data_IF_054706092847
#
_entry.id   IF_054706092847
#
_cell.length_a   1.000
_cell.length_b   1.000
_cell.length_c   1.000
_cell.angle_alpha   90.00
_cell.angle_beta   90.00
_cell.angle_gamma   90.00
#
_symmetry.space_group_name_H-M   'P 1'
#
loop_
_entity.id
_entity.type
_entity.pdbx_description
1 polymer ?
#
# COMPACT_ATOMS: atom_id res chain seq x y z
N UNK A 1 49.27 4.52 -19.68
CA UNK A 1 49.43 4.28 -18.21
C UNK A 1 49.61 5.47 -16.89
N UNK A 2 48.72 5.47 -16.48
CA UNK A 2 48.92 6.25 -15.34
C UNK A 2 50.02 6.24 -14.31
N UNK A 3 51.02 6.82 -13.91
CA UNK A 3 51.88 6.77 -12.95
C UNK A 3 51.64 6.79 -11.62
N UNK A 4 52.22 5.78 -10.99
CA UNK A 4 51.96 5.62 -9.87
C UNK A 4 51.84 7.03 -8.87
N UNK A 5 52.23 8.29 -9.15
CA UNK A 5 52.24 9.48 -8.86
C UNK A 5 50.56 10.18 -9.02
N UNK A 6 50.42 9.73 -10.58
CA UNK A 6 49.26 10.40 -10.81
C UNK A 6 47.86 9.64 -9.86
N UNK A 7 48.26 8.58 -9.50
CA UNK A 7 47.11 8.04 -8.91
C UNK A 7 47.23 8.02 -7.82
N UNK A 8 47.62 8.25 -6.77
CA UNK A 8 47.96 9.25 -5.74
C UNK A 8 47.67 10.79 -5.92
N UNK A 9 47.71 11.71 -6.56
CA UNK A 9 46.63 13.18 -6.83
C UNK A 9 45.13 12.72 -6.78
N UNK A 10 44.85 11.58 -7.72
CA UNK A 10 43.98 11.24 -8.15
C UNK A 10 43.03 10.68 -6.58
N UNK A 11 43.45 10.46 -5.31
CA UNK A 11 43.15 10.51 -4.51
C UNK A 11 43.12 8.73 -4.20
N UNK A 12 43.93 7.93 -4.87
CA UNK A 12 43.87 5.91 -4.95
C UNK A 12 43.15 5.50 -5.15
N UNK A 13 43.02 4.32 -5.80
CA UNK A 13 41.76 3.60 -6.38
C UNK A 13 41.42 2.65 -5.38
N UNK A 14 39.71 2.80 -5.79
CA UNK A 14 39.21 1.62 -4.98
C UNK A 14 38.25 1.24 -5.73
N UNK A 15 38.18 -0.40 -5.59
CA UNK A 15 36.74 -1.29 -5.71
C UNK A 15 36.18 -1.86 -5.54
N UNK A 16 34.67 -1.41 -5.67
CA UNK A 16 33.74 -1.83 -4.93
C UNK A 16 32.90 -3.40 -5.36
N UNK A 17 32.37 -4.10 -4.57
CA UNK A 17 31.29 -5.24 -5.09
C UNK A 17 30.52 -4.96 -6.64
N UNK A 18 31.00 -5.56 -7.16
CA UNK A 18 30.37 -5.32 -9.05
C UNK A 18 31.59 -4.81 -9.87
N UNK A 19 32.36 -4.62 -9.25
CA UNK A 19 33.84 -4.50 -10.50
C UNK A 19 33.76 -3.38 -10.81
N UNK A 20 33.47 -2.16 -10.11
CA UNK A 20 33.22 -0.88 -10.74
C UNK A 20 34.74 -0.03 -9.50
N UNK A 21 35.50 0.83 -10.86
CA UNK A 21 36.77 1.00 -10.43
C UNK A 21 36.69 2.85 -10.19
N UNK A 22 37.05 3.24 -9.23
CA UNK A 22 37.12 4.51 -8.88
C UNK A 22 37.82 5.42 -8.40
N UNK A 23 38.25 6.73 -8.54
CA UNK A 23 39.39 7.66 -7.91
C UNK A 23 39.45 8.56 -7.15
N UNK A 24 39.55 8.36 -6.01
CA UNK A 24 39.43 10.07 -4.94
C UNK A 24 39.81 9.40 -3.72
N UNK A 25 40.11 10.66 -3.03
CA UNK A 25 40.69 10.66 -1.57
C UNK A 25 39.82 10.25 -0.28
N UNK A 26 40.20 9.33 -0.22
CA UNK A 26 39.41 8.29 1.28
C UNK A 26 38.19 9.15 1.83
N UNK A 27 37.16 8.81 0.33
CA UNK A 27 35.60 8.90 1.71
C UNK A 27 36.11 7.50 2.66
N UNK A 28 36.27 8.26 3.76
CA UNK A 28 36.62 7.61 5.33
C UNK A 28 36.20 6.76 4.84
N UNK A 29 36.50 5.39 5.15
CA UNK A 29 36.30 3.97 5.51
C UNK A 29 35.33 4.73 6.82
N UNK A 30 34.30 4.72 6.84
CA UNK A 30 33.66 4.88 8.20
C UNK A 30 33.49 3.73 8.64
N UNK A 31 34.80 3.25 9.46
CA UNK A 31 34.77 2.44 10.50
C UNK A 31 33.34 2.93 10.86
N UNK A 32 32.08 2.20 10.69
CA UNK A 32 30.90 2.46 11.25
C UNK A 32 30.73 2.95 12.39
N UNK A 33 31.91 2.97 13.27
CA UNK A 33 32.21 3.67 14.86
C UNK A 33 31.64 5.36 14.80
N UNK A 34 30.84 5.81 13.48
CA UNK A 34 30.37 7.53 13.84
C UNK A 34 29.13 7.51 13.21
N UNK A 35 28.24 6.73 12.71
CA UNK A 35 26.85 6.55 12.86
C UNK A 35 26.28 6.61 13.61
N UNK A 36 25.55 8.15 13.64
CA UNK A 36 24.74 7.82 15.09
C UNK A 36 23.36 7.13 14.83
N UNK A 37 22.88 6.63 15.59
CA UNK A 37 21.51 5.75 15.54
C UNK A 37 20.49 6.57 15.60
N UNK A 38 20.09 6.43 13.81
CA UNK A 38 18.34 6.81 14.22
C UNK A 38 17.44 6.93 14.95
N UNK A 39 16.70 7.50 15.91
CA UNK A 39 15.76 7.44 16.75
C UNK A 39 14.51 8.25 15.91
N UNK A 40 13.74 8.16 15.75
CA UNK A 40 12.07 8.67 14.86
C UNK A 40 11.14 8.61 16.51
N UNK A 41 10.93 9.46 17.10
CA UNK A 41 10.02 9.28 17.92
C UNK A 41 8.69 10.26 17.30
N UNK A 42 8.00 9.58 17.72
CA UNK A 42 6.31 9.66 17.08
C UNK A 42 5.21 9.89 18.09
N UNK A 43 3.99 10.43 18.21
CA UNK A 43 3.08 10.25 19.13
C UNK A 43 2.73 8.61 19.54
N UNK A 44 2.50 7.60 18.78
CA UNK A 44 2.06 6.39 18.93
C UNK A 44 2.83 5.45 18.60
N UNK A 45 4.31 5.37 18.39
CA UNK A 45 5.31 4.93 18.01
C UNK A 45 6.83 5.54 18.43
N UNK A 46 7.84 4.66 17.98
CA UNK A 46 9.14 4.81 18.01
C UNK A 46 9.44 3.89 16.88
N UNK A 47 10.54 4.35 15.87
CA UNK A 47 11.35 3.85 15.30
C UNK A 47 12.85 4.59 15.22
N UNK A 48 13.72 3.31 15.25
CA UNK A 48 15.01 3.37 15.24
C UNK A 48 15.86 2.51 14.10
N UNK A 49 16.97 2.93 13.48
CA UNK A 49 17.51 2.65 12.79
C UNK A 49 19.03 2.10 13.29
N UNK A 50 19.60 0.90 13.42
CA UNK A 50 20.65 0.73 13.77
C UNK A 50 22.05 0.45 12.48
N UNK A 51 22.58 0.91 12.58
CA UNK A 51 23.72 1.25 11.40
C UNK A 51 24.22 0.27 11.22
N UNK A 52 24.51 -0.89 12.44
CA UNK A 52 25.79 -1.80 12.67
C UNK A 52 24.63 -2.99 12.25
N UNK A 53 23.29 -2.79 12.56
CA UNK A 53 23.06 -4.18 11.91
C UNK A 53 22.23 -3.87 10.20
N UNK A 54 22.03 -2.88 10.35
CA UNK A 54 21.00 -2.26 9.13
C UNK A 54 19.55 -2.43 9.55
N UNK A 55 18.98 -2.33 10.53
CA UNK A 55 18.09 -2.46 10.70
C UNK A 55 17.24 -1.37 11.48
N UNK A 56 16.37 -1.10 11.37
CA UNK A 56 15.05 -0.78 10.97
C UNK A 56 14.38 -1.40 12.32
N UNK A 57 13.81 -0.53 13.45
CA UNK A 57 13.37 -1.32 14.53
C UNK A 57 12.04 -0.31 15.00
N UNK A 58 10.51 -1.20 15.10
CA UNK A 58 9.39 0.06 15.65
C UNK A 58 8.98 -0.71 16.69
N UNK A 59 8.70 0.31 17.31
CA UNK A 59 8.28 -0.08 18.75
C UNK A 59 6.69 1.01 19.17
N UNK A 60 5.67 -0.17 19.14
CA UNK A 60 4.48 0.48 19.65
C UNK A 60 4.11 1.24 21.00
N UNK A 61 3.33 2.31 21.11
CA UNK A 61 3.06 2.72 22.58
C UNK A 61 1.54 2.94 22.91
N UNK A 62 1.56 2.00 24.03
CA UNK A 62 0.54 1.81 24.19
C UNK A 62 -0.88 2.45 24.87
N UNK A 63 -1.82 2.60 24.87
CA UNK A 63 -3.03 3.51 24.94
C UNK A 63 -2.65 3.90 26.54
N UNK A 64 -2.95 3.42 27.33
CA UNK A 64 -3.06 2.97 28.55
C UNK A 64 -1.56 3.25 29.47
N UNK A 65 -0.71 3.19 28.46
CA UNK A 65 0.88 3.56 28.96
C UNK A 65 1.53 2.01 29.09
N UNK A 66 0.79 0.93 29.23
CA UNK A 66 1.06 -0.42 29.65
C UNK A 66 0.14 -1.43 28.45
N UNK A 67 0.93 -2.42 28.27
CA UNK A 67 0.28 -3.56 27.16
C UNK A 67 -0.59 -4.54 28.25
N UNK A 68 -1.84 -4.97 27.26
CA UNK A 68 -2.46 -5.97 27.98
C UNK A 68 -1.87 -7.00 28.75
N UNK A 69 -2.43 -7.80 29.82
CA UNK A 69 -1.63 -9.03 30.45
C UNK A 69 -1.54 -10.43 29.93
N UNK A 70 -3.18 -10.49 28.87
CA UNK A 70 -3.02 -11.65 28.15
C UNK A 70 -4.47 -11.32 27.01
N UNK A 71 -3.87 -11.20 25.72
CA UNK A 71 -5.28 -11.10 24.56
C UNK A 71 -6.11 -12.62 24.82
N UNK A 72 -7.34 -12.42 24.85
CA UNK A 72 -8.40 -13.01 25.49
C UNK A 72 -8.98 -13.72 23.96
N UNK A 73 -8.71 -13.66 22.70
CA UNK A 73 -8.72 -14.78 21.40
C UNK A 73 -8.76 -16.03 21.99
N UNK A 74 -9.94 -16.71 21.93
CA UNK A 74 -10.45 -17.94 21.92
C UNK A 74 -10.20 -18.67 20.85
N UNK A 75 -9.87 -18.71 19.80
CA UNK A 75 -9.24 -19.25 18.73
C UNK A 75 -7.93 -18.89 18.03
N UNK A 76 -7.13 -19.81 17.78
CA UNK A 76 -5.83 -20.15 17.82
C UNK A 76 -5.51 -19.69 16.03
N UNK A 77 -6.55 -20.32 15.18
CA UNK A 77 -6.29 -20.73 14.21
C UNK A 77 -7.58 -20.67 13.17
N UNK A 78 -8.15 -19.55 12.51
CA UNK A 78 -9.58 -19.47 11.76
C UNK A 78 -9.05 -20.95 10.35
N UNK A 79 -9.34 -22.42 10.83
CA UNK A 79 -9.42 -23.23 9.87
C UNK A 79 -9.36 -22.59 8.21
N UNK A 80 -8.85 -22.28 7.65
CA UNK A 80 -8.80 -22.85 6.27
C UNK A 80 -9.97 -23.65 5.31
N UNK A 81 -10.59 -23.07 4.42
CA UNK A 81 -11.06 -24.61 3.65
C UNK A 81 -10.46 -25.39 3.17
N UNK A 82 -10.94 -26.42 2.31
CA UNK A 82 -9.81 -27.81 2.37
C UNK A 82 -8.91 -27.30 1.31
N UNK A 83 -9.82 -26.68 0.19
CA UNK A 83 -9.11 -25.81 -1.14
C UNK A 83 -8.54 -24.79 -0.82
N UNK A 84 -8.42 -24.10 0.35
CA UNK A 84 -7.32 -23.06 0.44
C UNK A 84 -6.39 -23.38 1.37
N UNK A 85 -6.49 -23.98 1.96
CA UNK A 85 -5.18 -25.08 3.12
C UNK A 85 -3.85 -24.97 2.46
N UNK A 86 -3.59 -25.71 1.33
CA UNK A 86 -2.31 -26.31 1.10
C UNK A 86 -1.23 -25.45 0.41
N UNK A 87 -2.41 -24.19 -0.35
CA UNK A 87 -1.56 -23.00 -0.87
C UNK A 87 -1.62 -21.70 0.80
N UNK A 88 -2.15 -21.74 1.24
CA UNK A 88 -2.23 -20.55 2.96
C UNK A 88 -0.86 -21.28 3.56
N UNK A 89 -0.90 -22.75 3.54
CA UNK A 89 0.69 -23.60 4.50
C UNK A 89 1.69 -23.37 3.84
N UNK A 90 1.51 -23.85 2.40
CA UNK A 90 3.11 -22.70 1.56
C UNK A 90 3.35 -21.72 1.75
N UNK A 91 2.66 -20.55 1.79
CA UNK A 91 2.84 -19.35 2.14
C UNK A 91 3.14 -18.89 3.25
N UNK A 92 2.89 -19.51 4.40
CA UNK A 92 3.40 -19.49 5.63
C UNK A 92 4.80 -19.74 5.68
N UNK A 93 5.38 -21.03 5.01
CA UNK A 93 6.32 -21.82 5.50
C UNK A 93 7.18 -21.30 4.25
N UNK A 94 7.24 -20.48 3.24
CA UNK A 94 8.04 -20.28 2.75
C UNK A 94 9.33 -18.95 3.02
N UNK A 95 10.50 -19.08 2.66
CA UNK A 95 11.37 -18.42 2.64
C UNK A 95 10.95 -16.74 3.02
N UNK A 96 10.56 -16.41 2.51
CA UNK A 96 10.47 -14.55 2.87
C UNK A 96 8.50 -14.68 3.42
N UNK A 97 8.58 -15.73 4.33
CA UNK A 97 6.99 -16.25 4.76
C UNK A 97 7.11 -15.61 6.36
N UNK A 98 5.99 -16.00 7.05
CA UNK A 98 5.53 -15.33 7.98
C UNK A 98 6.78 -16.52 9.23
N UNK A 99 7.37 -17.55 8.89
CA UNK A 99 7.74 -18.02 9.44
C UNK A 99 9.00 -17.70 9.86
N UNK A 100 9.70 -17.20 8.52
CA UNK A 100 10.91 -16.80 8.43
C UNK A 100 10.97 -15.59 9.97
N UNK A 101 10.12 -15.19 10.15
CA UNK A 101 9.78 -14.01 11.28
C UNK A 101 10.23 -14.49 12.60
N UNK A 102 10.33 -15.92 13.19
CA UNK A 102 10.26 -16.85 14.03
C UNK A 102 11.26 -16.60 15.03
N UNK A 103 11.33 -16.40 16.00
CA UNK A 103 12.26 -16.96 17.39
C UNK A 103 11.64 -17.75 17.91
N UNK A 104 12.72 -18.86 18.36
CA UNK A 104 12.24 -20.07 18.95
C UNK A 104 13.42 -19.81 20.22
N UNK A 105 13.62 -20.06 21.49
CA UNK A 105 12.47 -20.53 22.28
C UNK A 105 11.58 -19.32 22.69
N UNK A 106 10.09 -19.42 22.45
CA UNK A 106 9.08 -18.03 22.76
C UNK A 106 9.71 -18.03 24.96
N UNK A 107 9.18 -16.59 24.33
CA UNK A 107 9.14 -15.81 25.81
C UNK A 107 8.10 -17.11 26.75
N UNK A 108 8.39 -16.77 28.16
CA UNK A 108 7.84 -17.99 28.99
C UNK A 108 6.18 -17.58 29.19
N UNK A 109 6.39 -16.44 29.06
CA UNK A 109 4.35 -15.15 28.82
C UNK A 109 4.27 -15.41 27.61
N UNK A 110 3.73 -15.69 26.93
CA UNK A 110 3.04 -15.31 26.04
C UNK A 110 1.73 -14.89 26.32
N UNK A 111 1.75 -13.23 26.26
CA UNK A 111 0.49 -13.01 26.94
C UNK A 111 -0.64 -12.35 25.53
N UNK A 112 -0.55 -13.95 25.32
CA UNK A 112 -1.87 -13.82 24.03
C UNK A 112 -1.48 -14.68 22.77
N UNK A 113 -2.49 -15.23 22.24
CA UNK A 113 -2.15 -15.67 20.84
C UNK A 113 -3.01 -15.34 19.98
N UNK A 114 -2.07 -14.83 18.86
CA UNK A 114 -3.28 -13.71 17.95
C UNK A 114 -4.26 -14.93 16.74
N UNK A 115 -5.33 -14.64 16.41
CA UNK A 115 -5.57 -16.20 15.29
C UNK A 115 -5.00 -15.91 14.41
N UNK A 116 -4.88 -17.07 13.58
CA UNK A 116 -4.17 -16.94 11.95
C UNK A 116 -5.43 -17.55 11.05
N UNK A 117 -5.40 -16.14 10.46
CA UNK A 117 -6.56 -16.41 9.36
C UNK A 117 -6.10 -16.31 7.60
N UNK A 118 -6.70 -17.09 6.70
CA UNK A 118 -6.52 -17.29 5.12
C UNK A 118 -7.03 -16.36 4.61
N UNK A 119 -6.51 -15.24 4.03
CA UNK A 119 -7.31 -14.45 3.07
C UNK A 119 -7.16 -14.79 1.69
N UNK A 120 -7.74 -14.94 0.68
CA UNK A 120 -7.75 -15.32 -0.77
C UNK A 120 -7.65 -13.95 -1.36
N UNK A 121 -6.14 -13.72 -2.34
CA UNK A 121 -6.08 -12.37 -2.75
C UNK A 121 -6.31 -12.59 -4.23
N UNK A 122 -7.75 -12.67 -4.45
CA UNK A 122 -8.31 -13.44 -6.29
C UNK A 122 -7.04 -12.75 -7.46
N UNK A 123 -6.86 -11.47 -7.45
CA UNK A 123 -6.28 -10.87 -8.34
C UNK A 123 -4.64 -10.89 -8.34
N UNK A 124 -4.27 -12.15 -7.59
CA UNK A 124 -2.84 -11.99 -7.36
C UNK A 124 -2.64 -13.94 -7.49
N UNK A 125 -3.82 -14.36 -7.18
CA UNK A 125 -4.37 -15.88 -7.57
C UNK A 125 -3.33 -16.74 -6.25
N UNK A 126 -3.56 -15.69 -4.87
CA UNK A 126 -2.59 -16.20 -3.96
C UNK A 126 -3.54 -16.10 -2.91
N UNK A 127 -3.20 -17.19 -1.91
CA UNK A 127 -3.41 -17.12 -0.02
C UNK A 127 -2.73 -16.81 0.84
N UNK A 128 -2.44 -15.75 1.08
CA UNK A 128 -1.94 -15.00 2.47
C UNK A 128 -2.44 -15.26 3.78
N UNK A 129 -1.81 -16.00 4.05
CA UNK A 129 -1.62 -16.25 6.19
C UNK A 129 -1.54 -14.44 6.80
N UNK A 130 -2.67 -13.86 7.52
CA UNK A 130 -2.74 -12.73 8.41
C UNK A 130 -3.40 -12.79 9.51
N UNK A 131 -2.52 -12.40 10.27
CA UNK A 131 -3.41 -11.97 11.40
C UNK A 131 -4.01 -11.18 11.78
N UNK A 132 -5.27 -12.14 12.95
CA UNK A 132 -6.60 -11.30 13.74
C UNK A 132 -5.69 -9.82 14.73
N UNK A 133 -5.63 -9.12 14.09
CA UNK A 133 -4.51 -8.02 15.09
C UNK A 133 -6.07 -7.18 16.05
N UNK A 134 -7.08 -7.53 15.37
CA UNK A 134 -8.51 -6.82 16.11
C UNK A 134 -8.41 -6.27 17.35
N UNK A 135 -8.14 -7.45 18.60
CA UNK A 135 -8.07 -7.09 19.86
C UNK A 135 -6.77 -6.25 20.00
N UNK A 136 -5.57 -6.60 19.33
CA UNK A 136 -3.98 -6.16 19.99
C UNK A 136 -4.64 -4.59 19.56
N UNK A 137 -5.39 -3.99 18.13
CA UNK A 137 -5.25 -2.78 17.65
C UNK A 137 -5.96 -1.88 18.81
N UNK A 138 -6.85 -2.70 19.60
CA UNK A 138 -7.96 -2.31 20.67
C UNK A 138 -7.03 -1.36 21.68
N UNK A 139 -5.76 -2.20 22.03
CA UNK A 139 -5.26 -1.54 22.58
C UNK A 139 -4.28 -0.43 22.41
N UNK A 140 -4.11 0.16 20.78
CA UNK A 140 -2.91 0.76 20.24
C UNK A 140 -4.01 1.79 19.77
N UNK A 141 -3.92 2.86 20.26
CA UNK A 141 -4.40 4.16 19.56
C UNK A 141 -3.72 4.90 18.47
N UNK A 142 -3.77 4.71 17.15
CA UNK A 142 -2.98 5.53 16.91
C UNK A 142 -2.98 6.98 16.25
N UNK A 143 -2.60 8.04 15.99
CA UNK A 143 -2.64 8.82 15.85
C UNK A 143 -3.19 9.12 14.42
N UNK A 144 -4.56 9.12 13.67
CA UNK A 144 -4.68 9.39 12.35
C UNK A 144 -4.45 10.36 11.90
N UNK A 145 -4.61 11.61 12.39
CA UNK A 145 -5.00 12.74 11.58
C UNK A 145 -3.75 13.41 10.43
N UNK A 146 -2.64 12.64 11.21
CA UNK A 146 -1.21 12.71 9.82
C UNK A 146 -0.90 11.63 9.03
N UNK A 147 -2.12 10.62 8.82
CA UNK A 147 -2.24 9.42 7.96
C UNK A 147 -2.39 10.30 6.73
N UNK A 148 -1.42 9.96 5.51
CA UNK A 148 -1.62 9.94 4.19
C UNK A 148 -3.12 9.72 3.60
N UNK A 149 -4.12 10.66 3.09
CA UNK A 149 -4.91 9.80 2.28
C UNK A 149 -4.69 9.67 0.93
N UNK A 150 -4.61 8.10 0.28
CA UNK A 150 -4.64 7.89 -0.88
C UNK A 150 -5.25 8.32 -2.21
N UNK A 151 -6.63 8.92 -2.14
CA UNK A 151 -7.18 9.63 -2.74
C UNK A 151 -6.69 10.93 -3.26
N UNK A 152 -6.03 11.55 -1.95
CA UNK A 152 -5.12 13.07 -2.26
C UNK A 152 -3.77 12.33 -2.85
N UNK A 153 -2.69 11.72 -2.46
CA UNK A 153 -1.61 11.15 -2.69
C UNK A 153 -1.75 10.96 -4.55
N UNK A 154 -3.32 10.28 -4.81
CA UNK A 154 -3.07 9.95 -6.27
C UNK A 154 -3.81 11.28 -6.98
N UNK A 155 -4.32 12.17 -6.48
CA UNK A 155 -4.03 13.34 -6.96
C UNK A 155 -3.17 14.24 -6.89
N UNK A 156 -2.85 13.99 -6.08
CA UNK A 156 -0.87 15.00 -6.59
C UNK A 156 -0.08 14.21 -7.45
N UNK A 157 -0.17 12.32 -7.51
CA UNK A 157 0.56 11.86 -8.33
C UNK A 157 0.12 11.87 -9.81
N UNK A 158 -1.02 11.99 -10.11
CA UNK A 158 -1.69 12.38 -11.70
C UNK A 158 -1.11 14.03 -11.54
N UNK A 159 -0.92 15.18 -11.54
CA UNK A 159 -0.60 16.08 -11.46
C UNK A 159 1.31 16.42 -11.80
N UNK A 160 1.57 15.03 -11.65
CA UNK A 160 3.25 15.03 -12.23
C UNK A 160 3.26 15.17 -13.45
N UNK A 161 4.64 15.44 -14.08
CA UNK A 161 4.75 14.68 -15.89
C UNK A 161 4.44 13.50 -15.68
N UNK A 162 4.81 13.41 -17.17
CA UNK A 162 5.17 12.36 -17.42
C UNK A 162 6.12 11.15 -17.51
N UNK A 163 7.40 12.10 -17.71
CA UNK A 163 8.82 11.50 -16.82
C UNK A 163 8.50 11.63 -15.41
N UNK A 164 7.75 10.08 -15.31
CA UNK A 164 8.14 9.60 -13.84
C UNK A 164 7.90 7.97 -13.49
N UNK A 165 8.42 7.23 -12.64
CA UNK A 165 8.42 6.36 -12.40
C UNK A 165 7.62 5.71 -11.13
N UNK A 166 7.48 4.50 -10.94
CA UNK A 166 6.99 3.74 -9.35
C UNK A 166 7.67 3.41 -9.06
N UNK A 167 8.32 3.17 -7.46
CA UNK A 167 9.17 2.09 -7.16
C UNK A 167 8.22 2.00 -6.30
N UNK A 168 8.23 -0.17 -6.28
CA UNK A 168 7.39 -0.21 -4.73
C UNK A 168 8.42 -1.19 -4.08
N UNK A 169 8.34 -0.55 -2.97
CA UNK A 169 9.28 -1.70 -1.70
C UNK A 169 9.26 -3.11 -1.72
N UNK A 170 10.13 -3.59 -1.58
CA UNK A 170 10.13 -5.31 -1.96
C UNK A 170 9.80 -6.05 -0.05
N UNK A 171 8.19 -6.68 -0.76
CA UNK A 171 7.90 -6.83 1.36
C UNK A 171 8.28 -5.88 2.18
N UNK A 172 7.94 -5.27 2.12
CA UNK A 172 7.89 -4.02 2.36
C UNK A 172 8.30 -3.29 4.09
N UNK A 173 6.83 -3.84 4.03
CA UNK A 173 6.55 -4.09 6.38
C UNK A 173 7.47 -5.06 7.16
N UNK A 174 8.23 -6.23 6.46
CA UNK A 174 9.14 -7.04 6.56
C UNK A 174 10.35 -7.03 6.77
N UNK A 175 10.75 -5.92 5.95
CA UNK A 175 11.81 -5.48 6.40
C UNK A 175 12.32 -4.11 7.60
N UNK A 176 11.06 -3.58 8.48
CA UNK A 176 10.94 -3.16 9.81
C UNK A 176 10.84 -4.14 10.48
N UNK A 177 11.63 -4.58 11.74
CA UNK A 177 11.61 -5.25 13.06
C UNK A 177 11.14 -4.99 14.01
N UNK A 178 10.31 -5.67 14.84
CA UNK A 178 9.13 -5.32 15.71
C UNK A 178 10.39 -5.28 17.31
N UNK A 179 10.50 -4.23 18.08
CA UNK A 179 10.83 -4.51 19.34
C UNK A 179 10.84 -5.61 20.00
N UNK A 180 11.90 -6.25 20.58
CA UNK A 180 11.67 -7.19 21.41
C UNK A 180 10.76 -8.01 22.43
N UNK A 181 10.77 -6.06 23.13
CA UNK A 181 9.31 -6.19 24.24
C UNK A 181 8.30 -6.33 23.74
N UNK A 182 7.80 -6.25 22.67
CA UNK A 182 6.39 -6.65 21.48
C UNK A 182 6.31 -7.62 20.93
N UNK A 183 7.32 -8.59 21.07
CA UNK A 183 7.21 -9.89 20.42
C UNK A 183 5.69 -10.87 21.29
N UNK A 184 6.10 -10.87 22.29
CA UNK A 184 5.14 -11.71 22.93
C UNK A 184 3.47 -11.03 22.18
N UNK A 185 3.58 -9.66 21.91
CA UNK A 185 1.98 -9.66 21.45
C UNK A 185 2.12 -9.94 19.73
N UNK A 186 2.49 -10.85 18.75
CA UNK A 186 2.86 -10.82 17.59
C UNK A 186 3.16 -12.57 17.51
N UNK A 187 2.17 -13.46 18.44
CA UNK A 187 2.27 -14.48 18.45
C UNK A 187 1.23 -15.63 18.15
N UNK A 188 1.57 -16.41 17.07
CA UNK A 188 0.56 -16.90 16.30
C UNK A 188 0.98 -19.04 16.29
N UNK A 189 -0.13 -19.85 16.65
CA UNK A 189 -0.55 -20.97 16.94
C UNK A 189 -0.43 -21.85 15.11
N UNK A 190 0.42 -22.36 14.56
CA UNK A 190 0.27 -23.18 13.10
C UNK A 190 1.21 -24.42 13.60
N UNK A 191 0.03 -25.48 12.97
CA UNK A 191 0.47 -26.89 13.11
C UNK A 191 1.11 -27.23 14.73
N UNK A 192 0.44 -26.51 15.38
CA UNK A 192 0.46 -27.05 16.92
C UNK A 192 1.82 -26.38 18.06
N UNK A 193 2.68 -25.62 16.73
CA UNK A 193 3.70 -24.80 17.24
C UNK A 193 2.99 -23.30 17.56
N UNK A 194 3.67 -22.72 18.10
CA UNK A 194 3.32 -21.62 18.75
C UNK A 194 5.20 -20.66 18.24
N UNK A 195 4.86 -19.76 17.16
CA UNK A 195 5.66 -18.94 16.61
C UNK A 195 5.85 -17.07 17.15
N UNK A 196 6.45 -16.74 17.88
CA UNK A 196 6.43 -15.45 18.21
C UNK A 196 6.92 -14.43 16.68
N UNK A 197 6.36 -13.92 16.00
CA UNK A 197 6.98 -12.86 14.82
C UNK A 197 7.88 -11.54 15.40
N UNK A 198 8.95 -11.01 14.73
CA UNK A 198 9.83 -10.66 14.76
C UNK A 198 9.86 -9.49 13.97
N UNK A 199 8.54 -9.10 12.97
CA UNK A 199 9.06 -7.97 11.94
C UNK A 199 7.50 -7.26 11.66
N UNK A 200 7.17 -6.17 11.40
CA UNK A 200 6.03 -5.14 11.64
C UNK A 200 4.94 -6.52 10.64
N UNK A 201 3.74 -6.37 10.84
CA UNK A 201 3.21 -7.43 10.61
C UNK A 201 1.85 -6.23 9.89
N UNK A 202 1.04 -6.63 8.60
CA UNK A 202 0.13 -6.11 7.88
C UNK A 202 -1.15 -6.39 9.20
N UNK A 203 -2.05 -5.12 9.16
CA UNK A 203 -3.45 -5.64 9.68
C UNK A 203 -3.05 -4.69 11.12
N UNK A 204 -1.79 -4.61 11.61
CA UNK A 204 -1.37 -3.74 13.05
C UNK A 204 -1.93 -2.19 12.76
N UNK A 205 -2.52 -1.67 13.18
CA UNK A 205 -3.40 -0.34 13.16
C UNK A 205 -1.99 0.72 12.98
N UNK A 206 -1.04 0.45 13.50
CA UNK A 206 -0.01 1.65 13.32
C UNK A 206 1.31 1.38 12.46
N UNK A 207 0.87 0.29 11.85
CA UNK A 207 2.00 0.01 10.65
C UNK A 207 2.00 0.77 9.96
N UNK A 208 0.80 1.33 9.00
CA UNK A 208 0.74 2.07 7.95
C UNK A 208 1.56 3.85 8.23
N UNK A 209 1.57 4.04 9.42
CA UNK A 209 2.08 5.37 10.15
C UNK A 209 3.83 5.04 10.30
N UNK A 210 3.91 3.61 10.75
CA UNK A 210 5.96 3.38 10.55
C UNK A 210 5.76 3.07 9.25
N UNK A 211 5.35 2.74 8.25
CA UNK A 211 5.37 2.57 6.65
C UNK A 211 5.40 4.13 5.87
N UNK A 212 4.91 5.43 6.61
CA UNK A 212 4.88 6.41 6.38
C UNK A 212 6.26 7.26 6.92
N UNK A 213 6.53 6.92 8.10
CA UNK A 213 7.63 7.85 8.44
C UNK A 213 8.60 7.09 7.72
N UNK A 214 9.23 5.56 8.37
CA UNK A 214 10.47 5.25 7.75
C UNK A 214 10.45 5.63 6.08
N UNK A 215 10.09 5.29 5.28
CA UNK A 215 10.47 5.99 3.94
C UNK A 215 10.39 7.35 3.66
N UNK A 216 9.77 8.37 4.30
CA UNK A 216 9.79 9.62 4.28
C UNK A 216 11.37 10.26 4.66
N UNK A 217 11.58 9.36 5.90
CA UNK A 217 12.77 9.96 6.42
C UNK A 217 14.33 9.37 5.59
N UNK A 218 14.03 7.90 4.93
CA UNK A 218 15.31 7.76 4.44
C UNK A 218 15.31 8.67 2.66
N UNK A 219 14.26 8.88 2.43
CA UNK A 219 13.99 9.67 1.23
C UNK A 219 14.08 10.98 1.52
N UNK A 220 13.96 12.05 2.71
CA UNK A 220 14.34 12.85 3.08
C UNK A 220 16.06 13.20 3.11
N UNK A 221 16.88 12.00 3.44
CA UNK A 221 18.37 12.12 3.63
C UNK A 221 19.22 12.73 2.51
N UNK A 222 18.62 12.74 1.34
CA UNK A 222 19.25 13.27 0.15
C UNK A 222 18.44 14.33 -0.23
N UNK A 223 18.53 15.80 -0.72
CA UNK A 223 17.63 16.89 -0.96
C UNK A 223 17.35 16.33 -2.37
N UNK A 224 17.81 16.30 -3.18
CA UNK A 224 17.44 15.89 -4.36
C UNK A 224 16.25 14.90 -4.66
N UNK A 225 16.54 13.79 -3.91
CA UNK A 225 15.39 12.49 -3.75
C UNK A 225 14.12 12.95 -2.96
N UNK A 226 14.53 13.73 -1.86
CA UNK A 226 13.48 14.25 -1.74
C UNK A 226 12.50 14.98 -1.84
N UNK A 227 13.02 16.32 -3.00
CA UNK A 227 12.28 16.90 -4.24
C UNK A 227 11.35 16.06 -4.64
N UNK A 228 12.29 15.13 -5.74
CA UNK A 228 12.07 14.21 -6.97
C UNK A 228 10.86 13.07 -6.65
N UNK A 229 10.72 12.62 -4.99
CA UNK A 229 9.98 11.82 -4.74
C UNK A 229 8.59 11.84 -3.89
N UNK A 230 7.78 10.77 -3.93
CA UNK A 230 6.87 11.18 -3.11
C UNK A 230 6.48 9.53 -2.77
N UNK A 231 6.25 9.50 -1.78
CA UNK A 231 5.94 7.91 -0.96
C UNK A 231 3.98 7.86 -0.31
N UNK A 232 4.04 6.93 -0.59
CA UNK A 232 2.76 6.30 -0.12
C UNK A 232 2.67 4.99 0.64
N UNK A 233 3.14 4.62 2.09
CA UNK A 233 3.12 3.20 2.11
C UNK A 233 4.65 2.75 1.25
N UNK A 234 4.37 1.49 0.99
CA UNK A 234 5.44 1.37 -0.31
C UNK A 234 5.47 1.71 -1.31
N UNK A 235 4.71 2.09 -1.87
CA UNK A 235 4.73 2.59 -3.30
C UNK A 235 5.14 4.09 -3.30
N UNK A 236 6.60 4.60 -4.21
CA UNK A 236 6.99 5.78 -4.12
C UNK A 236 7.10 6.00 -5.70
N UNK A 237 6.63 7.38 -5.79
CA UNK A 237 6.52 8.22 -7.13
C UNK A 237 7.80 8.66 -7.44
N UNK A 238 8.16 8.36 -8.34
CA UNK A 238 9.40 9.51 -8.66
C UNK A 238 9.59 10.37 -9.86
N UNK A 239 9.97 10.88 -9.53
CA UNK A 239 9.72 12.51 -10.69
C UNK A 239 11.46 12.12 -11.67
N UNK A 240 11.40 11.51 -12.89
CA UNK A 240 13.03 11.16 -13.86
C UNK A 240 13.39 12.62 -13.85
N UNK A 241 12.46 13.58 -13.76
CA UNK A 241 12.76 15.46 -14.38
C UNK A 241 13.89 15.61 -13.63
N UNK A 242 14.14 15.32 -12.18
CA UNK A 242 14.51 15.78 -10.73
C UNK A 242 15.70 14.94 -10.77
N UNK A 243 15.39 13.99 -10.44
CA UNK A 243 15.91 12.99 -9.95
C UNK A 243 15.57 11.26 -10.75
N UNK A 244 16.68 10.60 -11.59
CA UNK A 244 17.05 9.26 -12.21
C UNK A 244 16.27 8.29 -11.29
N UNK A 245 15.20 7.60 -11.63
CA UNK A 245 14.74 6.38 -10.57
C UNK A 245 15.73 5.43 -10.40
N UNK A 246 17.14 5.27 -11.12
CA UNK A 246 17.89 4.40 -10.64
C UNK A 246 18.84 4.62 -9.72
N UNK A 247 19.07 6.21 -9.29
CA UNK A 247 19.26 6.25 -8.08
C UNK A 247 18.74 6.59 -6.82
N UNK A 248 17.68 6.53 -7.07
CA UNK A 248 16.54 6.00 -5.79
C UNK A 248 16.47 4.77 -5.18
N UNK A 249 16.59 3.74 -6.37
CA UNK A 249 16.71 3.07 -6.05
C UNK A 249 18.02 2.03 -5.16
N UNK A 250 19.20 2.84 -5.52
CA UNK A 250 20.26 2.57 -4.79
C UNK A 250 20.14 3.04 -3.18
N UNK A 251 19.14 3.60 -3.03
CA UNK A 251 18.58 3.83 -1.39
C UNK A 251 17.68 3.11 -1.15
N UNK A 252 17.33 1.77 -1.27
CA UNK A 252 16.10 0.88 -1.03
C UNK A 252 16.05 -0.39 -1.40
N UNK A 253 15.49 -0.90 -0.88
CA UNK A 253 15.14 -2.52 -0.95
C UNK A 253 13.87 -2.73 -1.75
N UNK A 254 14.08 -2.72 -3.12
CA UNK A 254 12.53 -2.32 -4.11
C UNK A 254 12.61 -3.61 -5.00
N UNK A 255 11.70 -3.37 -5.66
CA UNK A 255 11.83 -4.28 -7.13
C UNK A 255 11.97 -2.88 -8.01
N UNK A 256 12.44 -3.26 -9.37
CA UNK A 256 12.66 -2.54 -10.19
C UNK A 256 11.69 -1.47 -10.82
N UNK A 257 12.26 0.17 -10.91
CA UNK A 257 11.40 0.98 -10.95
C UNK A 257 10.43 0.53 -12.07
N UNK A 258 8.87 0.85 -12.26
CA UNK A 258 8.02 0.67 -13.28
C UNK A 258 8.09 2.31 -13.80
N UNK A 259 8.35 2.70 -15.14
CA UNK A 259 8.06 3.66 -16.05
C UNK A 259 6.42 3.86 -16.31
N UNK A 260 5.74 5.01 -15.90
CA UNK A 260 4.74 5.06 -16.84
C UNK A 260 4.14 4.67 -18.34
N UNK A 261 5.70 4.93 -19.03
CA UNK A 261 5.12 4.52 -20.19
C UNK A 261 5.08 3.37 -21.13
N UNK A 262 5.58 2.00 -19.70
CA UNK A 262 5.64 0.76 -20.20
C UNK A 262 4.68 0.33 -19.34
N UNK A 263 3.41 0.55 -19.13
CA UNK A 263 2.16 -0.07 -18.56
C UNK A 263 1.92 -0.15 -17.37
N UNK A 264 2.83 0.75 -16.60
CA UNK A 264 2.49 0.82 -15.29
C UNK A 264 1.62 1.22 -14.47
N UNK A 265 1.46 -0.03 -13.31
CA UNK A 265 0.22 0.43 -11.94
C UNK A 265 1.01 1.63 -11.21
N UNK A 266 -0.15 1.88 -10.53
CA UNK A 266 0.19 3.45 -10.41
C UNK A 266 -1.17 3.43 -8.84
N UNK A 267 -1.12 2.79 -7.76
CA UNK A 267 -2.43 3.10 -6.41
C UNK A 267 -3.27 2.07 -7.05
N UNK A 268 -2.81 0.83 -7.89
CA UNK A 268 -4.12 0.31 -8.26
C UNK A 268 -5.11 1.01 -9.87
N UNK A 269 -4.22 1.70 -10.32
CA UNK A 269 -4.64 2.43 -11.79
C UNK A 269 -3.72 1.68 -12.43
N UNK A 270 -4.01 0.93 -13.57
CA UNK A 270 -3.42 0.70 -14.88
C UNK A 270 -3.03 1.97 -15.31
N UNK A 271 -1.70 2.59 -15.95
CA UNK A 271 -1.84 3.51 -16.83
C UNK A 271 -1.07 3.00 -17.74
N UNK A 272 -1.39 3.58 -19.42
CA UNK A 272 -0.92 3.23 -20.43
C UNK A 272 -1.12 3.85 -21.39
N UNK A 273 -0.57 4.02 -22.28
CA UNK A 273 0.25 5.13 -23.43
C UNK A 273 -1.05 4.88 -24.74
N UNK A 274 -2.17 5.40 -24.91
CA UNK A 274 -2.65 5.73 -25.94
C UNK A 274 -2.94 6.73 -26.75
N UNK A 275 -2.61 6.97 -28.09
CA UNK A 275 -2.25 7.42 -29.01
C UNK A 275 -1.61 9.19 -28.50
N UNK A 276 -0.40 8.55 -27.98
CA UNK A 276 0.35 9.63 -27.98
C UNK A 276 0.08 10.68 -26.11
N UNK A 277 -0.92 10.07 -25.39
CA UNK A 277 -1.44 10.45 -24.52
C UNK A 277 -1.21 9.47 -23.61
N UNK A 278 -0.95 9.64 -22.43
CA UNK A 278 -1.09 8.69 -20.89
C UNK A 278 -2.75 8.58 -20.41
N UNK A 279 -3.28 7.47 -20.66
CA UNK A 279 -4.44 7.24 -20.18
C UNK A 279 -4.46 6.89 -18.60
N UNK A 280 -5.79 6.47 -18.22
CA UNK A 280 -5.45 5.63 -16.75
C UNK A 280 -6.92 4.74 -16.99
N UNK A 281 -7.19 3.49 -16.07
CA UNK A 281 -8.13 3.02 -15.90
C UNK A 281 -7.62 1.85 -14.81
N UNK A 282 -9.05 1.60 -14.38
CA UNK A 282 -8.91 0.40 -12.76
C UNK A 282 -8.22 -0.63 -13.66
N UNK A 283 -7.13 -1.23 -12.42
CA UNK A 283 -5.98 -1.61 -12.24
C UNK A 283 -6.30 -3.31 -12.08
N UNK A 284 -7.31 -3.59 -11.05
CA UNK A 284 -7.86 -4.66 -11.25
C UNK A 284 -9.34 -4.75 -12.01
N UNK A 285 -9.79 -6.23 -12.09
CA UNK A 285 -11.06 -6.63 -12.84
C UNK A 285 -12.10 -6.43 -11.58
N UNK A 286 -13.15 -6.11 -12.16
CA UNK A 286 -14.40 -5.73 -11.35
C UNK A 286 -15.44 -7.64 -10.90
N UNK A 287 -15.44 -8.10 -9.83
CA UNK A 287 -15.46 -9.19 -9.26
C UNK A 287 -16.92 -9.46 -9.72
N UNK A 288 -17.72 -10.88 -9.68
CA UNK A 288 -19.08 -11.59 -9.84
C UNK A 288 -19.55 -11.27 -8.47
N UNK A 289 -20.79 -10.78 -9.00
CA UNK A 289 -22.23 -10.62 -7.94
C UNK A 289 -22.07 -12.08 -6.45
N UNK A 290 -21.74 -11.28 -5.62
CA UNK A 290 -21.34 -13.21 -5.10
C UNK A 290 -23.23 -13.69 -4.95
N UNK A 291 -23.33 -15.26 -4.70
CA UNK A 291 -24.19 -16.17 -4.20
C UNK A 291 -24.66 -16.01 -3.55
N UNK A 292 -24.25 -15.67 -2.11
CA UNK A 292 -25.06 -14.85 -1.33
C UNK A 292 -25.20 -13.99 -0.85
N UNK A 293 -26.35 -13.10 -0.63
CA UNK A 293 -26.63 -11.58 -0.62
C UNK A 293 -26.62 -11.73 0.94
N UNK A 294 -25.76 -11.05 1.96
CA UNK A 294 -25.99 -9.90 3.07
C UNK A 294 -25.75 -8.43 2.99
N UNK A 295 -26.03 -7.94 3.98
CA UNK A 295 -25.65 -6.50 4.09
C UNK A 295 -24.00 -5.98 3.97
N UNK A 296 -23.67 -6.79 4.57
CA UNK A 296 -22.26 -7.28 4.24
C UNK A 296 -21.50 -7.56 3.23
N UNK A 297 -22.26 -8.27 2.76
CA UNK A 297 -21.39 -8.77 0.91
C UNK A 297 -21.97 -7.67 0.38
N UNK A 298 -22.81 -6.87 0.14
CA UNK A 298 -23.52 -5.57 -1.17
C UNK A 298 -22.52 -4.52 -0.34
N UNK A 299 -22.23 -4.35 0.95
CA UNK A 299 -20.89 -3.27 1.43
C UNK A 299 -20.05 -3.78 0.52
N UNK A 300 -19.07 -4.83 1.13
CA UNK A 300 -18.06 -5.37 0.58
C UNK A 300 -17.64 -4.79 -0.99
N UNK A 301 -18.95 -5.89 -1.69
CA UNK A 301 -19.19 -5.91 -3.33
C UNK A 301 -19.08 -4.33 -3.74
N UNK A 302 -19.77 -3.64 -2.99
CA UNK A 302 -20.00 -2.17 -3.85
C UNK A 302 -18.54 -1.31 -3.10
N UNK A 303 -17.71 -1.79 -2.40
CA UNK A 303 -17.14 -1.58 -1.89
C UNK A 303 -15.44 -1.55 -2.29
N UNK A 304 -15.74 -2.60 -3.12
CA UNK A 304 -14.56 -3.16 -4.01
C UNK A 304 -14.24 -1.96 -5.57
N UNK A 305 -15.48 -1.89 -6.20
CA UNK A 305 -15.18 -1.56 -7.43
C UNK A 305 -14.91 0.41 -7.24
N UNK A 306 -15.46 1.00 -6.31
CA UNK A 306 -15.05 2.36 -5.61
C UNK A 306 -13.47 2.55 -5.04
N UNK A 307 -13.20 1.87 -4.03
CA UNK A 307 -11.88 1.87 -3.77
C UNK A 307 -11.29 3.30 -3.23
N UNK A 308 -10.58 3.69 -3.37
CA UNK A 308 -9.55 5.08 -3.29
C UNK A 308 -9.79 5.43 -4.95
N UNK A 309 -10.43 5.48 -5.62
CA UNK A 309 -10.73 5.71 -7.04
C UNK A 309 -10.91 6.96 -6.95
N UNK A 310 -10.37 8.25 -7.62
CA UNK A 310 -10.68 9.42 -7.10
C UNK A 310 -11.86 9.80 -7.67
N UNK A 311 -12.83 9.53 -8.65
CA UNK A 311 -13.44 9.57 -9.38
C UNK A 311 -14.24 8.05 -9.96
N UNK A 312 -15.49 8.12 -10.03
CA UNK A 312 -16.22 6.85 -10.48
C UNK A 312 -17.86 7.23 -10.78
N UNK A 313 -17.70 8.67 -11.18
CA UNK A 313 -18.95 9.16 -11.84
C UNK A 313 -20.61 8.31 -11.38
N UNK A 314 -20.97 7.78 -11.74
CA UNK A 314 -22.67 7.44 -12.06
C UNK A 314 -22.55 6.23 -10.84
N UNK A 315 -21.14 5.34 -11.10
CA UNK A 315 -21.20 4.42 -10.34
C UNK A 315 -21.01 4.42 -8.37
N UNK A 316 -20.80 5.13 -8.53
CA UNK A 316 -20.91 5.81 -6.82
C UNK A 316 -22.17 5.93 -6.07
N UNK A 317 -23.03 6.89 -7.41
CA UNK A 317 -24.39 6.99 -7.10
C UNK A 317 -25.14 5.25 -7.05
N UNK A 318 -24.66 4.68 -7.88
CA UNK A 318 -25.54 3.18 -8.17
C UNK A 318 -25.00 2.19 -6.63
N UNK A 319 -24.13 2.64 -6.35
CA UNK A 319 -23.33 1.56 -5.22
C UNK A 319 -23.94 2.22 -4.04
N UNK A 320 -24.01 3.61 -3.84
CA UNK A 320 -24.77 4.16 -2.69
C UNK A 320 -26.18 3.52 -2.69
N UNK A 321 -27.10 4.08 -4.08
CA UNK A 321 -28.20 3.33 -3.89
C UNK A 321 -28.25 1.39 -3.78
N UNK A 322 -27.27 0.66 -3.84
CA UNK A 322 -27.55 -0.49 -3.41
C UNK A 322 -27.47 -0.63 -2.11
N UNK A 323 -26.56 0.13 -1.28
CA UNK A 323 -26.16 -0.16 -0.20
C UNK A 323 -27.49 0.32 0.48
N UNK A 324 -28.35 1.14 0.00
CA UNK A 324 -28.87 2.22 0.98
C UNK A 324 -30.53 0.67 0.93
N UNK A 325 -30.58 0.49 -0.39
CA UNK A 325 -31.13 -0.83 -0.36
C UNK A 325 -31.27 -1.53 0.27
N UNK A 326 -29.74 -2.56 0.59
CA UNK A 326 -29.75 -3.52 1.36
C UNK A 326 -29.89 -2.99 2.93
N UNK A 327 -28.97 -1.64 3.34
CA UNK A 327 -30.07 -1.64 4.64
C UNK A 327 -31.19 -1.40 5.28
N UNK A 328 -32.27 -1.14 4.03
CA UNK A 328 -33.90 -1.53 4.16
C UNK A 328 -33.94 -2.76 3.97
N UNK A 329 -33.91 -4.10 3.39
CA UNK A 329 -34.13 -5.02 3.11
C UNK A 329 -33.82 -6.02 4.24
N UNK A 330 -32.29 -5.68 5.28
CA UNK A 330 -32.13 -6.80 6.90
C UNK A 330 -32.40 -5.66 7.83
N UNK A 331 -32.48 -6.33 8.96
CA UNK A 331 -32.02 -6.01 9.96
C UNK A 331 -30.40 -5.66 10.77
N UNK A 332 -29.88 -6.60 10.65
CA UNK A 332 -28.43 -6.82 10.79
C UNK A 332 -27.38 -6.91 9.46
N UNK A 333 -26.16 -7.31 9.94
CA UNK A 333 -25.01 -7.19 8.85
C UNK A 333 -25.43 -8.43 8.00
N UNK A 334 -25.52 -9.37 8.33
CA UNK A 334 -24.72 -10.97 8.32
C UNK A 334 -26.23 -11.58 7.67
N UNK A 335 -27.40 -11.24 8.21
CA UNK A 335 -28.80 -11.56 7.35
C UNK A 335 -29.07 -11.87 5.99
N UNK A 336 -29.46 -12.80 5.52
CA UNK A 336 -29.83 -13.02 4.09
C UNK A 336 -30.69 -11.83 3.58
N UNK A 337 -30.21 -11.35 3.05
CA UNK A 337 -31.04 -10.76 1.65
C UNK A 337 -32.11 -11.48 0.91
N UNK A 338 -33.56 -11.31 1.13
CA UNK A 338 -34.44 -12.28 0.67
C UNK A 338 -35.12 -10.90 -0.45
N UNK A 339 -34.81 -10.01 -0.61
CA UNK A 339 -35.18 -8.41 -1.77
C UNK A 339 -34.74 -9.25 -3.25
N UNK A 340 -35.57 -9.48 -3.81
CA UNK A 340 -35.40 -10.26 -5.60
C UNK A 340 -34.84 -8.99 -6.37
N UNK A 341 -35.16 -7.67 -5.59
CA UNK A 341 -34.76 -6.89 -6.68
C UNK A 341 -33.37 -6.27 -6.25
N UNK A 342 -32.37 -6.52 -5.33
CA UNK A 342 -31.10 -5.99 -4.90
C UNK A 342 -29.89 -6.80 -5.67
N UNK A 343 -30.07 -7.96 -5.96
CA UNK A 343 -29.42 -9.08 -7.04
C UNK A 343 -29.46 -8.55 -8.35
N UNK A 344 -30.90 -8.23 -9.04
CA UNK A 344 -30.75 -7.70 -10.33
C UNK A 344 -29.97 -6.52 -10.31
N UNK A 345 -30.56 -5.31 -9.83
CA UNK A 345 -29.51 -4.15 -9.08
C UNK A 345 -27.56 -4.74 -9.47
N UNK A 346 -27.52 -5.24 -8.58
CA UNK A 346 -26.23 -5.31 -8.54
C UNK A 346 -25.25 -6.08 -9.95
N UNK A 347 -26.00 -7.08 -10.31
CA UNK A 347 -25.52 -7.53 -12.05
C UNK A 347 -25.73 -6.55 -12.89
N UNK A 348 -26.90 -5.48 -12.89
CA UNK A 348 -26.66 -4.34 -13.80
C UNK A 348 -26.07 -3.48 -13.71
N UNK A 349 -25.02 -3.17 -12.47
CA UNK A 349 -24.38 -2.23 -11.81
C UNK A 349 -22.88 -2.93 -12.22
N UNK A 350 -23.04 -4.05 -12.37
CA UNK A 350 -21.49 -5.26 -12.86
C UNK A 350 -21.57 -5.12 -14.02
N UNK A 351 -22.35 -5.18 -14.91
CA UNK A 351 -22.87 -5.48 -16.37
C UNK A 351 -22.02 -4.13 -17.01
N UNK A 352 -22.90 -2.87 -16.73
CA UNK A 352 -22.45 -1.65 -17.15
C UNK A 352 -20.81 -1.57 -16.32
N UNK A 353 -20.26 -1.71 -15.10
CA UNK A 353 -18.95 -1.42 -15.33
C UNK A 353 -18.10 -2.39 -16.07
N UNK A 354 -18.53 -3.34 -16.58
CA UNK A 354 -17.78 -3.69 -17.50
C UNK A 354 -17.83 -3.35 -18.81
N UNK A 355 -18.56 -2.93 -19.38
CA UNK A 355 -19.25 -2.30 -20.71
C UNK A 355 -18.41 -0.74 -20.55
N UNK A 356 -18.13 -0.36 -19.31
CA UNK A 356 -18.09 1.53 -19.54
C UNK A 356 -18.08 2.04 -18.29
N UNK A 357 -16.63 1.46 -17.66
CA UNK A 357 -16.13 1.78 -16.34
C UNK A 357 -15.99 3.06 -16.23
N UNK A 358 -16.48 4.13 -15.33
CA UNK A 358 -16.35 5.35 -15.00
C UNK A 358 -15.02 5.29 -14.85
N UNK A 359 -13.82 4.69 -13.89
CA UNK A 359 -12.49 4.48 -14.03
C UNK A 359 -11.49 5.00 -14.00
N UNK A 360 -11.95 5.19 -15.73
CA UNK A 360 -11.03 5.50 -16.76
C UNK A 360 -10.83 7.65 -16.94
N UNK A 361 -9.76 7.70 -17.56
CA UNK A 361 -9.87 9.06 -18.20
C UNK A 361 -7.95 9.49 -19.26
N UNK A 362 -8.34 10.73 -19.25
CA UNK A 362 -6.86 10.97 -20.35
C UNK A 362 -5.79 12.06 -18.86
N UNK A 363 -4.67 11.60 -18.85
CA UNK A 363 -3.53 12.71 -18.36
C UNK A 363 -3.48 13.63 -19.69
N UNK A 364 -4.50 14.66 -19.99
CA UNK A 364 -3.66 16.08 -20.67
C UNK A 364 -3.11 17.00 -19.87
N UNK A 365 -1.75 17.11 -20.29
CA UNK A 365 -0.58 18.03 -19.68
C UNK A 365 -0.96 19.28 -20.54
N UNK A 366 -1.36 20.39 -19.70
CA UNK A 366 -1.29 22.03 -19.82
C UNK A 366 -0.15 21.51 -20.19
N UNK A 367 0.83 21.36 -21.30
CA UNK A 367 2.05 22.30 -21.37
C UNK A 367 1.97 23.70 -21.87
N UNK A 368 2.39 24.47 -20.37
CA UNK A 368 2.31 25.69 -20.29
C UNK A 368 3.24 25.98 -21.42
N UNK A 369 1.85 26.86 -22.61
CA UNK A 369 2.94 27.15 -24.26
C UNK A 369 3.86 28.62 -23.46
N UNK A 370 4.95 28.34 -24.13
CA UNK A 370 6.05 29.40 -23.49
C UNK A 370 5.26 30.64 -24.93
N UNK A 371 4.86 31.54 -24.16
CA UNK A 371 3.99 32.46 -24.39
C UNK A 371 2.53 33.60 -24.19
N UNK A 372 2.19 32.90 -22.70
CA UNK A 372 0.83 33.30 -22.85
C UNK A 372 1.13 33.73 -21.08
N UNK A 373 1.03 34.88 -20.29
CA UNK A 373 1.18 34.96 -19.17
C UNK A 373 0.67 34.45 -18.13
N UNK A 374 1.18 34.66 -17.04
CA UNK A 374 0.42 33.77 -15.12
C UNK A 374 -0.88 34.53 -15.72
N UNK A 375 -1.71 33.69 -16.18
CA UNK A 375 -3.10 33.40 -14.83
C UNK A 375 -3.55 31.85 -14.40
N UNK A 376 -4.26 32.18 -12.87
CA UNK A 376 -4.35 30.89 -12.35
C UNK A 376 -5.37 29.87 -13.34
N UNK A 377 -5.03 29.41 -14.24
CA UNK A 377 -6.05 28.40 -15.24
C UNK A 377 -6.62 27.62 -14.00
N UNK A 378 -7.01 27.45 -13.57
CA UNK A 378 -8.28 26.35 -13.00
C UNK A 378 -8.73 25.64 -13.89
N UNK A 379 -8.32 24.35 -13.96
CA UNK A 379 -9.17 23.52 -15.20
C UNK A 379 -9.45 23.52 -16.61
N UNK A 380 -9.05 22.56 -17.43
CA UNK A 380 -10.14 21.51 -17.44
C UNK A 380 -9.78 20.30 -17.23
N UNK A 381 -11.13 19.60 -16.94
CA UNK A 381 -10.94 17.92 -16.82
C UNK A 381 -11.20 17.83 -17.65
N UNK A 382 -11.18 17.33 -18.99
CA UNK A 382 -11.87 16.46 -20.25
C UNK A 382 -12.11 15.03 -19.87
N UNK A 383 -13.97 15.13 -19.54
CA UNK A 383 -14.15 13.46 -19.14
C UNK A 383 -14.29 13.30 -21.08
N UNK A 384 -13.83 12.09 -21.20
CA UNK A 384 -14.92 11.23 -22.16
C UNK A 384 -16.02 10.64 -21.61
N UNK A 385 -17.03 11.54 -20.87
CA UNK A 385 -18.44 11.77 -21.07
C UNK A 385 -19.07 11.98 -22.02
N UNK A 386 -19.41 10.26 -22.73
CA UNK A 386 -20.36 10.40 -23.74
C UNK A 386 -21.13 11.29 -24.74
N UNK A 387 -20.65 11.85 -25.96
CA UNK A 387 -20.75 12.89 -26.27
C UNK A 387 -21.64 11.72 -27.49
N UNK A 388 -22.35 10.52 -27.31
CA UNK A 388 -23.70 10.09 -27.93
C UNK A 388 -24.84 11.30 -27.15
N UNK A 389 -25.44 12.08 -27.96
CA UNK A 389 -26.65 12.75 -28.36
C UNK A 389 -27.84 11.38 -27.94
N UNK A 390 -28.02 10.98 -27.38
CA UNK A 390 -29.47 10.38 -27.45
C UNK A 390 -30.31 11.45 -26.53
N UNK A 391 -31.21 11.69 -27.07
CA UNK A 391 -32.28 13.04 -26.69
C UNK A 391 -33.53 11.93 -25.81
N UNK A 392 -33.72 11.26 -24.56
CA UNK A 392 -34.95 11.11 -24.03
C UNK A 392 -34.76 11.83 -22.71
N UNK A 393 -35.59 12.53 -23.26
CA UNK A 393 -36.33 12.94 -21.95
C UNK A 393 -36.70 12.29 -21.05
N UNK A 394 -36.46 12.06 -19.45
CA UNK A 394 -37.04 11.59 -17.96
C UNK A 394 -37.36 13.55 -17.51
N UNK A 395 -38.76 13.68 -17.65
CA UNK A 395 -39.34 15.19 -16.67
C UNK A 395 -39.94 13.59 -15.22
N UNK A 396 -39.33 14.20 -14.49
CA UNK A 396 -40.08 13.92 -13.25
C UNK A 396 -40.72 14.83 -12.43
N UNK A 397 -41.66 15.73 -12.68
CA UNK A 397 -42.43 16.50 -12.29
C UNK A 397 -43.04 16.10 -10.76
N UNK A 398 -42.70 17.12 -9.68
CA UNK A 398 -43.21 16.40 -8.15
C UNK A 398 -44.48 16.91 -8.44
N UNK A 399 -45.90 16.27 -7.58
CA UNK A 399 -46.95 16.83 -7.56
C UNK A 399 -47.36 17.89 -6.45
N UNK A 400 -47.64 18.88 -6.58
CA UNK A 400 -48.73 19.83 -5.75
C UNK A 400 -49.97 19.41 -5.26
#
# INVERSE_FOLDING_TARGET
>A
MLGMNDIEALGRVFVTKGSRVSFGSESALVCSAGVVPVKLEERNFTVAFDPATQVWTAAWRWTAGEGPVVLNHSVKEYSPSTRVRAPYEAEFEKPQGMARSVRHPLPQSSEGTDSLMAVVQRHKQKVCPVMDFRELNAHIEPFTAAVDVCADKLRQWRRQGANVAVIDLKDAYLQVHVDEALWPYQTVEFRSHRYCLTRLKFGLNVAPLVMKTVPSFVLSQNPAIKRGTSAYIDDILVSENIVPASRVEEELECKPPERLFDDARVLCLKVCRERGQLTWARGNPVGDVLQELTRRAVFAYCGEPLGHLPVCGWLTVAAAFAKRSANAATKSWDEAIDDGTIRPLLEEIAARVKEHDPAEGSRTYLATRPGYGSTLAAWPWTWRGDRRRDRRKCVLVAPG
#
